data_IF_584669035265
#
_entry.id   IF_584669035265
#
_cell.length_a   1.000
_cell.length_b   1.000
_cell.length_c   1.000
_cell.angle_alpha   90.00
_cell.angle_beta   90.00
_cell.angle_gamma   90.00
#
_symmetry.space_group_name_H-M   'P 1'
#
loop_
_entity.id
_entity.type
_entity.pdbx_description
1 polymer ?
#
# COMPACT_ATOMS: atom_id res chain seq x y z
N UNK A 1 -5.44 -24.95 -19.09
CA UNK A 1 -5.74 -25.66 -17.32
C UNK A 1 -4.20 -25.94 -17.21
N UNK A 2 -3.63 -25.27 -16.67
CA UNK A 2 -2.46 -25.74 -15.83
C UNK A 2 -2.81 -26.60 -14.94
N UNK A 3 -2.40 -28.17 -14.77
CA UNK A 3 -2.71 -28.98 -13.95
C UNK A 3 -2.19 -28.43 -12.48
N UNK A 4 -3.04 -28.29 -11.45
CA UNK A 4 -2.29 -28.02 -10.09
C UNK A 4 -1.62 -29.11 -9.58
N UNK A 5 -0.14 -28.72 -9.52
CA UNK A 5 0.75 -29.44 -9.13
C UNK A 5 1.02 -29.74 -7.44
N UNK A 6 0.42 -30.87 -7.48
CA UNK A 6 1.09 -31.08 -5.75
C UNK A 6 2.16 -29.79 -4.77
N UNK A 7 1.41 -29.53 -4.22
CA UNK A 7 2.55 -28.56 -3.70
C UNK A 7 4.06 -28.36 -2.84
N UNK A 8 5.04 -28.35 -3.04
CA UNK A 8 6.25 -28.88 -2.67
C UNK A 8 6.41 -28.33 -1.29
N UNK A 9 6.97 -29.50 -0.26
CA UNK A 9 7.61 -29.18 0.81
C UNK A 9 8.81 -28.35 0.76
N UNK A 10 8.45 -26.79 2.16
CA UNK A 10 9.58 -25.97 2.09
C UNK A 10 10.02 -26.01 3.70
N UNK A 11 11.29 -26.66 3.56
CA UNK A 11 12.18 -26.93 4.93
C UNK A 11 13.18 -25.11 5.17
N UNK A 12 13.21 -25.17 6.16
CA UNK A 12 14.67 -23.98 6.86
C UNK A 12 14.27 -22.83 6.32
N UNK A 13 12.79 -22.05 6.50
CA UNK A 13 12.15 -21.13 6.06
C UNK A 13 12.76 -20.05 7.00
N UNK A 14 13.69 -19.06 6.42
CA UNK A 14 14.31 -17.42 6.92
C UNK A 14 13.66 -16.49 6.47
N UNK A 15 12.90 -15.51 6.82
CA UNK A 15 11.90 -14.49 6.59
C UNK A 15 12.65 -13.36 7.17
N UNK A 16 13.70 -12.48 5.89
CA UNK A 16 14.58 -11.02 6.27
C UNK A 16 13.87 -9.74 5.80
N UNK A 17 13.47 -8.94 6.70
CA UNK A 17 12.60 -7.86 6.63
C UNK A 17 13.60 -6.81 5.55
N UNK A 18 12.86 -6.18 4.96
CA UNK A 18 13.69 -5.50 3.62
C UNK A 18 14.08 -5.90 3.13
N UNK A 19 14.04 -7.55 2.70
CA UNK A 19 14.70 -8.26 1.90
C UNK A 19 14.14 -8.62 0.96
N UNK A 20 13.18 -9.84 1.84
CA UNK A 20 12.52 -10.87 1.44
C UNK A 20 12.57 -12.50 1.98
N UNK A 21 12.11 -13.62 1.19
CA UNK A 21 12.44 -14.81 2.27
C UNK A 21 13.17 -16.00 1.61
N UNK A 22 13.65 -16.99 2.61
CA UNK A 22 14.34 -17.92 1.55
C UNK A 22 14.10 -19.18 2.54
N UNK A 23 14.52 -20.27 1.69
CA UNK A 23 13.80 -22.05 2.07
C UNK A 23 14.71 -23.09 1.16
N UNK A 24 14.32 -24.30 2.06
CA UNK A 24 15.01 -25.16 0.86
C UNK A 24 13.61 -25.94 0.87
N UNK A 25 13.08 -26.05 -1.10
CA UNK A 25 12.63 -26.69 -2.18
C UNK A 25 12.98 -27.69 -2.31
N UNK A 26 12.63 -29.03 -2.20
CA UNK A 26 13.25 -29.98 -2.83
C UNK A 26 14.78 -30.24 -2.98
N UNK A 27 15.58 -30.01 -1.71
CA UNK A 27 16.59 -29.93 -1.52
C UNK A 27 17.59 -28.45 -2.16
N UNK A 28 17.03 -27.64 -3.16
CA UNK A 28 17.43 -26.48 -3.75
C UNK A 28 16.96 -25.76 -3.24
N UNK A 29 18.09 -24.15 -2.40
CA UNK A 29 18.04 -23.05 -2.08
C UNK A 29 17.09 -22.52 -2.64
N UNK A 30 15.78 -22.01 -2.96
CA UNK A 30 14.85 -21.31 -3.08
C UNK A 30 15.12 -19.58 -2.13
N UNK A 31 15.37 -18.85 -2.68
CA UNK A 31 15.13 -17.24 -2.14
C UNK A 31 14.07 -16.40 -3.08
N UNK A 32 13.57 -15.66 -2.73
CA UNK A 32 12.07 -14.24 -3.34
C UNK A 32 12.98 -13.08 -2.54
N UNK A 33 13.02 -12.10 -3.55
CA UNK A 33 13.92 -11.24 -2.84
C UNK A 33 13.11 -10.09 -3.43
N UNK A 34 13.29 -8.60 -2.89
CA UNK A 34 12.99 -7.63 -3.64
C UNK A 34 14.19 -7.28 -4.55
N UNK A 35 13.86 -5.85 -5.35
CA UNK A 35 14.83 -5.44 -6.59
C UNK A 35 16.47 -5.30 -5.77
N UNK A 36 16.45 -4.70 -4.33
CA UNK A 36 17.74 -4.09 -4.08
C UNK A 36 18.42 -5.15 -3.34
N UNK A 37 17.77 -6.51 -2.80
CA UNK A 37 18.80 -7.74 -2.53
C UNK A 37 19.22 -8.26 -4.19
N UNK A 38 18.21 -8.42 -5.07
CA UNK A 38 18.41 -9.19 -5.94
C UNK A 38 19.41 -8.40 -6.97
N UNK A 39 19.55 -6.88 -6.79
CA UNK A 39 20.28 -6.13 -6.87
C UNK A 39 21.57 -5.77 -7.09
N UNK A 40 21.76 -6.36 -5.23
CA UNK A 40 22.90 -6.42 -4.63
C UNK A 40 23.87 -7.76 -4.30
N UNK A 41 23.35 -8.95 -4.16
CA UNK A 41 23.65 -10.09 -4.46
C UNK A 41 23.88 -10.52 -5.63
N UNK A 42 23.14 -10.45 -6.35
CA UNK A 42 22.90 -11.35 -8.01
C UNK A 42 23.40 -10.87 -9.22
N UNK A 43 23.21 -9.08 -8.95
CA UNK A 43 23.74 -8.55 -10.28
C UNK A 43 22.65 -8.60 -11.12
N UNK A 44 20.82 -8.45 -10.31
CA UNK A 44 20.13 -8.58 -10.81
C UNK A 44 19.63 -6.93 -11.80
N UNK A 45 19.50 -7.16 -13.44
CA UNK A 45 19.59 -6.08 -13.86
C UNK A 45 17.68 -5.68 -13.77
N UNK A 46 17.28 -4.36 -12.60
CA UNK A 46 16.10 -4.17 -12.13
C UNK A 46 16.02 -2.78 -13.68
N UNK A 47 14.54 -3.02 -14.13
CA UNK A 47 14.24 -1.94 -14.79
C UNK A 47 13.63 -1.07 -13.94
N UNK A 48 13.73 0.14 -13.37
CA UNK A 48 13.49 0.89 -12.86
C UNK A 48 12.26 1.69 -12.95
N UNK A 49 12.03 1.70 -14.02
CA UNK A 49 10.51 2.05 -15.33
C UNK A 49 9.15 1.55 -15.04
N UNK A 50 9.22 -0.06 -15.07
CA UNK A 50 8.41 -1.08 -14.98
C UNK A 50 7.61 -1.06 -14.01
N UNK A 51 6.59 -0.86 -14.13
CA UNK A 51 5.52 -1.05 -12.94
C UNK A 51 5.40 -1.85 -11.97
N UNK A 52 4.84 -2.01 -11.05
CA UNK A 52 4.74 -3.30 -10.48
C UNK A 52 5.58 -3.89 -9.51
N UNK A 53 5.41 -4.41 -8.50
CA UNK A 53 6.34 -5.00 -7.60
C UNK A 53 7.05 -6.24 -8.26
N UNK A 54 8.19 -5.90 -8.20
CA UNK A 54 8.95 -7.31 -8.26
C UNK A 54 9.81 -8.14 -7.34
N UNK A 55 9.58 -9.33 -7.37
CA UNK A 55 9.65 -10.63 -7.14
C UNK A 55 10.87 -11.22 -7.59
N UNK A 56 12.00 -11.46 -7.59
CA UNK A 56 13.42 -12.17 -7.82
C UNK A 56 13.06 -13.02 -7.47
N UNK A 57 13.62 -14.45 -8.03
CA UNK A 57 12.85 -15.82 -7.91
C UNK A 57 14.84 -16.39 -8.15
N UNK A 58 15.80 -16.61 -7.05
CA UNK A 58 16.81 -17.12 -7.33
C UNK A 58 17.03 -18.69 -6.74
N UNK A 59 17.26 -19.28 -7.29
CA UNK A 59 17.85 -20.83 -6.97
C UNK A 59 19.40 -21.12 -6.80
N UNK A 60 19.67 -21.68 -6.00
CA UNK A 60 21.28 -22.13 -5.81
C UNK A 60 21.90 -20.83 -6.09
N UNK A 61 21.70 -19.74 -5.96
CA UNK A 61 22.48 -18.10 -6.05
C UNK A 61 22.30 -17.50 -7.97
N UNK A 62 21.96 -18.38 -8.68
CA UNK A 62 21.52 -18.48 -10.02
C UNK A 62 20.11 -17.30 -9.84
N UNK A 63 20.39 -16.53 -10.56
CA UNK A 63 18.49 -15.64 -10.79
C UNK A 63 17.73 -16.61 -11.98
N UNK A 64 16.66 -17.04 -11.84
CA UNK A 64 16.23 -17.70 -12.94
C UNK A 64 14.77 -16.93 -13.35
N UNK A 65 14.60 -15.70 -12.53
CA UNK A 65 13.41 -14.77 -13.08
C UNK A 65 12.64 -13.68 -11.79
N UNK A 66 12.05 -13.07 -12.65
CA UNK A 66 11.41 -12.10 -11.94
C UNK A 66 9.68 -12.15 -11.90
N UNK A 67 8.76 -12.32 -10.91
CA UNK A 67 7.23 -11.93 -10.43
C UNK A 67 7.52 -10.43 -10.78
N UNK A 68 6.50 -10.14 -11.58
CA UNK A 68 5.66 -8.47 -11.71
C UNK A 68 4.71 -8.46 -11.29
N UNK A 69 4.26 -8.02 -10.10
CA UNK A 69 2.91 -8.32 -8.88
C UNK A 69 2.35 -6.62 -9.53
N UNK A 70 1.32 -6.58 -10.41
CA UNK A 70 0.30 -4.94 -10.46
C UNK A 70 -0.27 -5.54 -8.79
N UNK A 71 -0.23 -4.14 -8.38
CA UNK A 71 -1.46 -3.78 -7.61
C UNK A 71 -2.79 -3.46 -8.54
N UNK A 72 -3.65 -4.33 -8.53
CA UNK A 72 -5.07 -4.15 -8.30
C UNK A 72 -5.85 -3.31 -7.51
N UNK A 73 -6.35 -1.90 -8.26
CA UNK A 73 -7.24 -0.79 -7.24
C UNK A 73 -7.97 -1.69 -6.60
N UNK A 74 -8.38 -1.29 -5.54
CA UNK A 74 -9.84 -2.12 -5.04
C UNK A 74 -10.88 -1.57 -5.68
N UNK A 75 -12.10 -2.36 -5.54
CA UNK A 75 -13.50 -1.80 -5.96
C UNK A 75 -14.00 -0.33 -5.68
N UNK A 76 -14.28 0.64 -6.52
CA UNK A 76 -14.70 1.82 -6.02
C UNK A 76 -13.61 2.72 -5.78
N UNK A 77 -12.55 2.65 -6.02
CA UNK A 77 -11.29 3.55 -5.74
C UNK A 77 -11.39 4.84 -6.28
N UNK A 78 -11.73 4.76 -7.47
CA UNK A 78 -11.45 5.62 -8.65
C UNK A 78 -13.05 6.57 -8.29
N UNK A 79 -14.14 5.97 -8.03
CA UNK A 79 -15.49 6.99 -7.51
C UNK A 79 -15.08 7.24 -6.03
N UNK A 80 -14.70 6.74 -5.61
CA UNK A 80 -14.43 7.68 -3.85
C UNK A 80 -13.46 8.44 -4.09
N UNK A 81 -12.51 8.76 -4.87
CA UNK A 81 -11.31 9.38 -5.23
C UNK A 81 -11.93 10.88 -6.20
N UNK A 82 -12.79 10.37 -7.30
CA UNK A 82 -13.58 11.78 -7.76
C UNK A 82 -14.52 12.27 -6.76
N UNK A 83 -15.26 11.49 -5.96
CA UNK A 83 -16.45 11.97 -4.99
C UNK A 83 -15.65 12.92 -4.00
N UNK A 84 -14.33 11.80 -3.02
CA UNK A 84 -13.70 13.18 -1.89
C UNK A 84 -13.12 14.53 -2.91
N UNK A 85 -12.43 14.83 -3.99
CA UNK A 85 -12.22 15.83 -4.81
C UNK A 85 -13.07 16.97 -4.71
N UNK A 86 -14.27 16.67 -4.91
CA UNK A 86 -15.55 17.60 -4.79
C UNK A 86 -15.95 18.40 -3.15
N UNK A 87 -14.84 17.42 -2.23
CA UNK A 87 -14.82 17.98 -1.13
C UNK A 87 -14.21 18.66 -0.09
N UNK A 88 -12.62 18.20 -0.80
CA UNK A 88 -11.48 18.56 -0.43
C UNK A 88 -10.85 20.03 -1.45
N UNK A 89 -9.83 20.13 -1.05
CA UNK A 89 -9.39 21.43 -1.97
C UNK A 89 -8.64 21.00 -3.17
N UNK A 90 -10.05 20.89 -4.19
CA UNK A 90 -9.94 20.69 -5.65
C UNK A 90 -8.76 19.23 -5.88
N UNK A 91 -8.02 19.18 -6.79
CA UNK A 91 -7.21 18.04 -7.23
C UNK A 91 -5.98 18.12 -6.44
N UNK A 92 -5.26 18.97 -5.61
CA UNK A 92 -4.80 18.98 -4.70
C UNK A 92 -4.61 18.04 -3.85
N UNK A 93 -6.67 17.77 -3.09
CA UNK A 93 -7.12 17.86 -1.71
C UNK A 93 -6.77 16.04 -1.05
N UNK A 94 -6.37 15.37 -2.59
CA UNK A 94 -6.56 14.04 -2.27
C UNK A 94 -5.01 13.65 -2.92
N UNK A 95 -4.52 13.25 -1.77
CA UNK A 95 -2.64 12.15 -2.04
C UNK A 95 -2.91 10.82 -1.79
N UNK A 96 -1.73 10.92 -2.86
CA UNK A 96 -1.84 9.09 -2.94
C UNK A 96 -0.29 9.25 -1.53
N UNK A 97 0.19 8.34 -0.22
CA UNK A 97 1.00 8.15 0.07
C UNK A 97 1.56 6.38 0.62
N UNK A 98 2.40 6.04 -0.16
CA UNK A 98 2.38 4.37 0.07
C UNK A 98 4.55 3.77 -0.15
N UNK A 99 4.92 3.60 0.61
CA UNK A 99 6.01 2.66 0.67
C UNK A 99 6.17 2.09 -0.47
N UNK A 100 5.79 1.50 -1.57
CA UNK A 100 5.94 0.85 -2.72
C UNK A 100 7.03 1.94 -3.48
N UNK A 101 7.35 1.52 -4.13
CA UNK A 101 8.65 2.15 -5.51
C UNK A 101 7.04 3.16 -6.19
N UNK A 102 8.13 4.56 -6.60
CA UNK A 102 7.86 5.59 -7.17
C UNK A 102 6.47 5.06 -8.93
N UNK A 103 7.14 4.37 -9.61
CA UNK A 103 6.77 3.80 -10.74
C UNK A 103 5.24 2.98 -10.57
N UNK A 104 5.23 2.17 -9.66
CA UNK A 104 3.98 1.72 -8.88
C UNK A 104 2.85 1.83 -8.55
N UNK A 105 3.32 3.34 -7.84
CA UNK A 105 2.56 4.36 -7.14
C UNK A 105 2.14 5.35 -8.11
N UNK A 106 2.70 5.57 -9.25
CA UNK A 106 1.76 6.24 -10.65
C UNK A 106 1.33 5.78 -11.34
N UNK A 107 1.30 4.72 -11.04
CA UNK A 107 0.53 3.44 -11.96
C UNK A 107 -0.87 3.59 -11.33
N UNK A 108 -0.85 3.00 -10.42
CA UNK A 108 -2.16 3.09 -9.61
C UNK A 108 -2.95 4.51 -9.47
N UNK A 109 -2.19 5.73 -8.48
CA UNK A 109 -2.67 7.06 -8.61
C UNK A 109 -3.20 7.34 -9.92
N UNK A 110 -2.55 7.04 -10.91
CA UNK A 110 -3.13 7.66 -12.93
C UNK A 110 -4.38 6.65 -12.77
N UNK A 111 -4.73 5.03 -12.42
CA UNK A 111 -5.98 4.69 -12.50
C UNK A 111 -7.01 5.10 -12.05
N UNK A 112 -6.95 5.39 -10.47
CA UNK A 112 -7.43 6.39 -9.70
C UNK A 112 -7.71 7.81 -9.82
N UNK A 113 -7.07 8.09 -10.87
CA UNK A 113 -7.07 9.59 -10.82
C UNK A 113 -6.58 10.87 -9.32
N UNK A 114 -5.68 9.97 -8.89
CA UNK A 114 -4.51 10.77 -7.92
C UNK A 114 -3.56 11.46 -8.40
N UNK A 115 -3.35 13.00 -8.50
CA UNK A 115 -2.17 13.19 -9.43
C UNK A 115 -0.90 13.69 -8.48
N UNK A 116 -0.84 13.52 -7.31
CA UNK A 116 0.05 13.89 -6.50
C UNK A 116 0.12 12.60 -5.57
N UNK A 117 1.48 12.07 -5.63
CA UNK A 117 2.24 10.92 -4.86
C UNK A 117 3.47 11.12 -4.35
N UNK A 118 3.05 10.60 -3.37
CA UNK A 118 4.39 10.12 -2.15
C UNK A 118 4.94 8.47 -2.41
N UNK A 119 6.16 8.43 -2.82
CA UNK A 119 6.24 6.97 -2.62
C UNK A 119 7.35 6.44 -1.95
N UNK A 120 7.85 5.46 -1.96
CA UNK A 120 8.70 4.89 -1.14
C UNK A 120 9.19 5.45 0.40
N UNK A 121 7.87 5.78 1.74
CA UNK A 121 7.67 6.05 2.61
C UNK A 121 7.39 4.82 3.29
N UNK A 122 8.19 5.51 4.29
CA UNK A 122 8.22 4.53 5.62
C UNK A 122 6.97 4.90 6.56
N UNK A 123 6.58 4.28 7.72
CA UNK A 123 5.35 5.02 8.91
C UNK A 123 6.04 6.39 9.35
N UNK A 124 7.26 6.43 9.88
CA UNK A 124 7.58 7.69 10.41
C UNK A 124 7.22 8.49 9.28
N UNK A 125 7.70 8.68 7.95
CA UNK A 125 7.47 9.54 6.75
C UNK A 125 5.84 9.94 6.70
N UNK A 126 5.30 9.03 6.54
CA UNK A 126 4.14 9.06 6.23
C UNK A 126 3.44 10.10 7.85
N UNK A 127 3.88 10.01 8.86
CA UNK A 127 3.43 10.32 9.91
C UNK A 127 3.98 12.46 9.99
N UNK A 128 4.84 12.14 9.44
CA UNK A 128 5.93 13.91 9.14
C UNK A 128 4.90 13.79 7.72
N UNK A 129 4.66 13.75 6.98
CA UNK A 129 3.34 14.29 6.09
C UNK A 129 2.08 14.97 6.78
N UNK A 130 1.45 14.20 7.58
CA UNK A 130 0.12 14.29 8.16
C UNK A 130 0.60 15.87 8.99
N UNK A 131 1.40 15.58 9.56
CA UNK A 131 1.46 16.73 10.49
C UNK A 131 2.57 17.87 9.51
N UNK A 132 2.93 17.70 8.72
CA UNK A 132 3.14 18.94 7.88
C UNK A 132 1.99 19.38 7.29
N UNK A 133 1.05 18.90 6.86
CA UNK A 133 -0.41 19.05 6.15
C UNK A 133 -1.05 20.22 7.26
N UNK A 134 -1.25 19.69 8.51
CA UNK A 134 -1.79 20.12 9.68
C UNK A 134 -1.20 21.26 9.80
N UNK A 135 0.15 21.28 9.69
CA UNK A 135 1.08 22.66 10.12
C UNK A 135 0.59 23.59 9.07
N UNK A 136 0.55 23.72 8.42
CA UNK A 136 -0.19 23.88 6.88
C UNK A 136 -1.52 24.79 7.00
N UNK A 137 -2.45 24.39 8.49
CA UNK A 137 -3.57 24.85 8.73
C UNK A 137 -4.63 23.37 8.12
N UNK A 138 -4.50 22.24 7.41
CA UNK A 138 -5.25 21.51 6.99
C UNK A 138 -5.93 20.99 7.60
N UNK A 139 -7.01 20.47 7.92
CA UNK A 139 -7.79 18.98 8.48
C UNK A 139 -7.50 18.13 7.62
N UNK A 140 -6.64 17.08 8.29
CA UNK A 140 -6.16 15.68 7.18
C UNK A 140 -6.98 14.42 7.50
N UNK A 141 -7.64 13.95 6.40
CA UNK A 141 -7.98 12.16 6.63
C UNK A 141 -6.78 11.24 6.08
N UNK A 142 -6.77 10.30 6.87
CA UNK A 142 -5.87 9.15 6.24
C UNK A 142 -6.46 8.10 6.32
N UNK A 143 -6.50 7.52 5.00
CA UNK A 143 -7.22 5.95 4.85
C UNK A 143 -5.82 5.02 4.41
N UNK A 144 -5.90 4.04 5.29
CA UNK A 144 -5.13 3.08 5.65
C UNK A 144 -5.29 1.74 6.05
N UNK A 145 -4.45 0.73 6.04
CA UNK A 145 -4.26 -0.71 6.30
C UNK A 145 -4.36 -1.23 7.35
N UNK A 146 -3.48 0.01 8.25
CA UNK A 146 -3.35 -0.20 9.63
C UNK A 146 -1.72 -0.63 9.87
N UNK A 147 -1.11 -1.92 8.89
CA UNK A 147 -0.02 -2.42 9.75
C UNK A 147 0.91 -1.39 9.76
N UNK A 148 1.27 -0.60 8.70
CA UNK A 148 2.38 0.64 8.81
C UNK A 148 1.98 1.64 8.70
N UNK A 149 0.71 1.81 9.10
CA UNK A 149 -0.16 3.41 9.31
C UNK A 149 -0.53 3.74 10.47
N UNK A 150 -0.69 2.54 11.18
CA UNK A 150 -1.11 2.87 12.57
C UNK A 150 -0.60 4.62 13.44
N UNK A 151 0.57 4.44 13.37
CA UNK A 151 1.06 5.87 13.88
C UNK A 151 0.81 7.18 13.30
N UNK A 152 0.75 7.01 11.62
CA UNK A 152 0.08 8.16 11.10
C UNK A 152 -1.57 8.34 10.72
N UNK A 153 -2.33 7.35 11.39
CA UNK A 153 -3.73 7.03 10.89
C UNK A 153 -3.64 7.65 13.02
N UNK A 154 -3.41 7.22 14.24
CA UNK A 154 -3.65 8.04 15.31
C UNK A 154 -3.06 9.71 15.12
N UNK A 155 -2.31 9.99 14.44
CA UNK A 155 -2.04 11.27 14.51
C UNK A 155 -2.71 12.01 13.53
N UNK A 156 -3.57 11.69 12.27
CA UNK A 156 -4.56 12.33 11.45
C UNK A 156 -5.63 13.14 12.38
N UNK A 157 -6.19 13.91 11.53
CA UNK A 157 -7.24 14.90 12.48
C UNK A 157 -8.91 13.70 11.95
N UNK A 158 -8.31 12.75 11.16
CA UNK A 158 -9.42 11.77 11.25
C UNK A 158 -8.55 10.55 10.61
N UNK A 159 -8.60 9.44 11.72
CA UNK A 159 -7.80 8.24 10.75
C UNK A 159 -9.26 7.10 10.18
N UNK A 160 -8.98 6.46 9.58
CA UNK A 160 -9.88 5.96 8.54
C UNK A 160 -9.40 4.46 8.87
N UNK A 161 -9.68 3.42 8.99
CA UNK A 161 -8.66 1.99 8.84
C UNK A 161 -10.01 1.41 7.54
N UNK A 162 -9.12 1.06 6.82
CA UNK A 162 -9.47 0.11 5.52
C UNK A 162 -9.89 -1.14 5.90
N UNK A 163 -10.91 -2.08 5.10
CA UNK A 163 -11.16 -3.20 5.64
C UNK A 163 -10.28 -4.24 5.22
N UNK A 164 -10.13 -5.20 6.43
CA UNK A 164 -9.47 -6.32 6.45
C UNK A 164 -8.22 -5.92 6.60
N UNK A 165 -8.07 -4.25 7.37
CA UNK A 165 -6.51 -3.86 8.30
C UNK A 165 -6.39 -4.45 9.22
N UNK A 166 -5.30 -4.56 9.96
CA UNK A 166 -5.00 -5.58 11.06
C UNK A 166 -5.76 -4.56 12.25
N UNK A 167 -5.78 -5.77 13.14
CA UNK A 167 -6.29 -4.90 14.45
C UNK A 167 -5.79 -3.79 15.02
N UNK A 168 -4.55 -3.89 14.75
CA UNK A 168 -3.98 -2.60 15.41
C UNK A 168 -4.60 -1.29 14.51
N UNK A 169 -4.73 -1.25 13.64
CA UNK A 169 -5.15 -0.29 13.05
C UNK A 169 -6.82 -0.22 13.35
N UNK A 170 -7.35 -1.04 13.29
CA UNK A 170 -9.12 -0.41 13.77
C UNK A 170 -9.00 0.21 15.07
N UNK A 171 -7.64 -0.09 16.24
CA UNK A 171 -7.57 0.66 17.51
C UNK A 171 -7.15 1.96 17.25
N UNK A 172 -6.53 2.18 16.64
CA UNK A 172 -5.68 3.58 16.19
C UNK A 172 -6.67 4.02 15.06
N UNK A 173 -7.46 3.96 14.33
CA UNK A 173 -8.56 4.79 13.61
C UNK A 173 -9.71 5.28 14.50
N UNK A 174 -10.57 6.98 13.73
CA UNK A 174 -11.72 6.76 14.36
C UNK A 174 -12.63 6.59 13.74
N UNK A 175 -12.27 5.57 12.70
CA UNK A 175 -13.72 5.09 11.50
C UNK A 175 -13.07 4.24 11.15
N UNK A 176 -13.72 2.57 10.92
CA UNK A 176 -13.42 1.08 10.81
C UNK A 176 -14.48 1.11 9.67
N UNK A 177 -13.97 0.68 8.40
CA UNK A 177 -14.62 0.05 6.97
C UNK A 177 -15.02 -1.21 7.36
N UNK A 178 -15.93 -1.73 7.57
CA UNK A 178 -16.75 -2.69 7.48
C UNK A 178 -16.44 -3.50 6.41
N UNK A 179 -16.57 -3.44 4.91
CA UNK A 179 -17.10 -3.37 3.76
C UNK A 179 -15.75 -3.88 3.06
N UNK A 180 -15.70 -4.81 2.18
CA UNK A 180 -14.09 -4.21 1.19
C UNK A 180 -14.55 -3.29 0.46
N UNK A 181 -13.74 -2.40 -0.16
CA UNK A 181 -14.12 -0.92 -1.04
C UNK A 181 -14.58 -0.24 -0.69
N UNK A 182 -14.09 1.36 -1.33
CA UNK A 182 -13.41 2.77 -0.68
C UNK A 182 -14.78 3.28 -1.31
N UNK A 183 -16.13 3.20 -1.66
CA UNK A 183 -16.74 3.12 -2.06
C UNK A 183 -17.78 4.51 -0.84
N UNK A 184 -17.57 3.80 0.42
CA UNK A 184 -18.20 4.56 1.57
C UNK A 184 -17.40 6.01 2.04
N UNK A 185 -16.53 6.07 1.24
CA UNK A 185 -15.23 7.31 1.40
C UNK A 185 -16.53 8.75 0.89
N UNK A 186 -16.82 8.84 -0.06
CA UNK A 186 -17.42 9.74 -0.79
C UNK A 186 -18.61 10.28 0.18
N UNK A 187 -19.34 9.01 1.02
CA UNK A 187 -20.95 9.66 1.78
C UNK A 187 -20.22 10.06 3.14
N UNK A 188 -19.04 9.80 3.24
CA UNK A 188 -18.95 10.13 5.15
C UNK A 188 -18.68 11.63 5.29
N UNK A 189 -18.35 12.67 4.31
CA UNK A 189 -18.31 13.73 4.28
C UNK A 189 -19.99 14.03 4.34
N UNK A 190 -20.78 14.37 3.47
CA UNK A 190 -22.01 14.37 2.94
C UNK A 190 -23.01 13.93 4.67
N UNK A 191 -22.44 12.97 5.06
CA UNK A 191 -23.54 12.17 6.26
C UNK A 191 -22.96 12.88 7.44
N UNK A 192 -21.89 12.93 7.46
CA UNK A 192 -21.56 14.01 9.02
C UNK A 192 -21.86 15.46 8.59
N UNK A 193 -21.67 16.18 7.68
CA UNK A 193 -22.81 17.77 7.61
C UNK A 193 -24.08 17.72 7.59
N UNK A 194 -24.67 15.91 7.30
CA UNK A 194 -26.21 15.88 7.80
C UNK A 194 -26.59 15.58 9.26
N UNK A 195 -25.70 15.10 9.68
CA UNK A 195 -26.13 14.98 11.27
C UNK A 195 -25.44 15.89 12.18
N UNK A 196 -24.40 17.18 11.79
CA UNK A 196 -23.99 18.20 12.55
C UNK A 196 -25.21 18.73 12.41
N UNK A 197 -26.04 19.46 11.22
CA UNK A 197 -27.10 19.94 11.11
C UNK A 197 -28.08 19.63 11.89
N UNK A 198 -28.61 18.52 12.49
CA UNK A 198 -29.40 18.13 13.18
C UNK A 198 -28.93 18.28 14.94
N UNK A 199 -27.62 18.30 15.66
CA UNK A 199 -27.32 19.04 16.53
C UNK A 199 -27.39 20.49 16.88
#
# INVERSE_FOLDING_TARGET
>A
EAGASTPLDVLDVDTQVGRGISGLVDGYKVSLLNDRAAENDFDAVVNAEEPGTHVWCVINQNVVGCFVLNAVSVPGASKAVADLKQWCEGEQGVVMASGDRHAACVGTAGEVGISEVFSEMTPETKEDLVKTYQAEGKVVALVGDGINDAVALAGADVGIAAYGGADIASQSADIVLTKMGLNVLGDLIPLSRATSKVI
#
